data_IF_763392423254
#
_entry.id   IF_763392423254
#
_cell.length_a   1.000
_cell.length_b   1.000
_cell.length_c   1.000
_cell.angle_alpha   90.00
_cell.angle_beta   90.00
_cell.angle_gamma   90.00
#
_symmetry.space_group_name_H-M   'P 1'
#
loop_
_entity.id
_entity.type
_entity.pdbx_description
1 polymer ?
#
# COMPACT_ATOMS: atom_id res chain seq x y z
N UNK A 1 12.69 35.05 5.51
CA UNK A 1 13.56 33.90 6.50
C UNK A 1 14.97 34.00 5.89
N UNK A 2 15.56 34.71 5.97
CA UNK A 2 17.05 34.59 4.97
C UNK A 2 18.03 33.63 6.40
N UNK A 3 18.50 32.53 5.62
CA UNK A 3 19.20 31.73 6.35
C UNK A 3 20.63 30.60 5.43
N UNK A 4 21.06 31.86 4.32
CA UNK A 4 21.88 31.00 3.37
C UNK A 4 23.47 31.35 3.36
N UNK A 5 23.07 32.06 4.42
CA UNK A 5 24.78 32.90 4.62
C UNK A 5 25.09 33.12 5.78
N UNK A 6 24.99 32.31 6.69
CA UNK A 6 25.44 31.64 8.09
C UNK A 6 26.82 30.28 7.85
N UNK A 7 28.16 30.46 7.89
CA UNK A 7 28.93 29.80 8.27
C UNK A 7 29.93 29.29 7.24
N UNK A 8 30.30 29.64 7.16
CA UNK A 8 32.05 29.73 6.29
C UNK A 8 33.37 30.25 6.70
N UNK A 9 33.26 30.05 7.75
CA UNK A 9 34.31 30.65 8.68
C UNK A 9 35.04 29.35 9.00
N UNK A 10 35.77 28.42 7.49
CA UNK A 10 36.60 27.60 7.34
C UNK A 10 37.28 27.58 5.98
N UNK A 11 36.80 28.21 5.00
CA UNK A 11 37.20 28.00 3.57
C UNK A 11 37.94 29.36 3.17
N UNK A 12 39.58 29.36 4.01
CA UNK A 12 40.70 30.01 3.42
C UNK A 12 41.39 29.58 2.48
N UNK A 13 41.06 30.54 1.08
CA UNK A 13 41.65 30.21 -0.18
C UNK A 13 41.49 28.89 -1.24
N UNK A 14 40.85 29.01 -1.80
CA UNK A 14 40.66 28.09 -2.77
C UNK A 14 39.82 28.87 -4.47
N UNK A 15 40.81 28.46 -5.13
CA UNK A 15 40.52 28.75 -6.83
C UNK A 15 39.06 28.64 -7.12
N UNK A 16 38.46 29.53 -8.05
CA UNK A 16 36.98 29.41 -8.09
C UNK A 16 36.94 28.34 -9.34
N UNK A 17 38.07 27.68 -9.51
CA UNK A 17 37.43 26.17 -10.41
C UNK A 17 37.15 25.33 -9.54
N UNK A 18 38.00 24.97 -7.68
CA UNK A 18 37.30 24.43 -7.02
C UNK A 18 36.55 24.19 -6.14
N UNK A 19 35.93 25.60 -6.23
CA UNK A 19 34.65 25.59 -5.78
C UNK A 19 33.50 25.32 -6.73
N UNK A 20 33.80 25.68 -7.70
CA UNK A 20 32.58 24.67 -8.81
C UNK A 20 32.45 23.32 -9.08
N UNK A 21 34.12 23.24 -9.00
CA UNK A 21 33.79 21.70 -8.62
C UNK A 21 32.77 21.11 -7.25
N UNK A 22 33.42 21.16 -6.40
CA UNK A 22 32.48 21.02 -4.56
C UNK A 22 31.54 21.51 -5.31
N UNK A 23 30.74 22.28 -5.74
CA UNK A 23 29.26 22.63 -5.90
C UNK A 23 28.47 21.50 -6.96
N UNK A 24 29.14 21.39 -8.40
CA UNK A 24 29.22 20.05 -8.75
C UNK A 24 29.02 19.04 -8.43
N UNK A 25 29.79 18.50 -7.52
CA UNK A 25 29.88 17.00 -6.65
C UNK A 25 28.56 17.17 -5.68
N UNK A 26 28.49 18.01 -4.79
CA UNK A 26 27.54 18.20 -3.82
C UNK A 26 26.13 18.05 -4.47
N UNK A 27 25.81 18.38 -5.71
CA UNK A 27 24.90 18.75 -6.53
C UNK A 27 24.55 17.19 -7.18
N UNK A 28 25.65 16.67 -7.56
CA UNK A 28 25.36 14.72 -8.07
C UNK A 28 24.93 14.24 -6.86
N UNK A 29 25.52 14.50 -5.55
CA UNK A 29 25.20 13.46 -4.55
C UNK A 29 23.81 13.80 -4.14
N UNK A 30 23.40 14.83 -3.98
CA UNK A 30 21.39 15.34 -3.68
C UNK A 30 20.76 14.91 -4.64
N UNK A 31 20.96 14.71 -5.57
CA UNK A 31 20.38 14.35 -6.77
C UNK A 31 20.18 12.45 -6.88
N UNK A 32 21.57 12.16 -6.42
CA UNK A 32 21.80 10.91 -6.36
C UNK A 32 21.03 10.31 -4.79
N UNK A 33 20.82 10.74 -4.28
CA UNK A 33 20.11 10.54 -2.75
C UNK A 33 18.71 10.69 -3.00
N UNK A 34 18.45 11.80 -3.55
CA UNK A 34 16.99 11.71 -4.16
C UNK A 34 16.21 11.09 -5.08
N UNK A 35 16.92 10.42 -5.65
CA UNK A 35 16.70 9.19 -6.74
C UNK A 35 16.70 7.71 -5.96
N UNK A 36 17.50 7.37 -4.91
CA UNK A 36 17.45 6.44 -4.08
C UNK A 36 15.60 6.59 -3.33
N UNK A 37 15.71 7.67 -2.86
CA UNK A 37 14.46 7.37 -1.97
C UNK A 37 13.25 7.42 -3.09
N UNK A 38 13.07 7.94 -4.31
CA UNK A 38 12.01 7.59 -5.29
C UNK A 38 11.97 6.05 -5.23
N UNK A 39 13.33 5.73 -5.51
CA UNK A 39 13.14 4.02 -5.53
C UNK A 39 12.63 3.05 -4.77
N UNK A 40 12.35 3.46 -3.53
CA UNK A 40 12.00 2.77 -2.10
C UNK A 40 10.38 3.07 -2.12
N UNK A 41 9.70 4.22 -2.41
CA UNK A 41 8.74 4.63 -2.77
C UNK A 41 7.75 4.16 -3.97
N UNK A 42 8.59 3.61 -4.86
CA UNK A 42 7.82 3.49 -5.78
C UNK A 42 7.52 2.18 -6.04
N UNK A 43 7.07 1.22 -5.00
CA UNK A 43 6.21 0.22 -4.98
C UNK A 43 4.65 0.04 -4.92
N UNK A 44 3.56 1.41 -5.22
CA UNK A 44 2.54 1.40 -4.86
C UNK A 44 2.07 1.05 -6.66
N UNK A 45 2.18 0.33 -7.43
CA UNK A 45 1.69 0.20 -8.66
C UNK A 45 0.00 0.19 -8.38
N UNK A 46 -0.67 1.01 -9.07
CA UNK A 46 -2.26 1.12 -9.10
C UNK A 46 -2.53 -0.02 -9.16
N UNK A 47 -3.02 -0.63 -8.32
CA UNK A 47 -3.94 -1.99 -8.37
C UNK A 47 -4.89 -2.21 -8.90
N UNK A 48 -5.29 -2.91 -9.80
CA UNK A 48 -6.57 -2.76 -10.62
C UNK A 48 -7.65 -2.68 -9.82
N UNK A 49 -8.80 -2.16 -9.87
CA UNK A 49 -9.54 -2.22 -9.18
C UNK A 49 -10.36 -3.63 -8.75
N UNK A 50 -9.91 -4.28 -9.77
CA UNK A 50 -10.46 -5.94 -9.61
C UNK A 50 -9.81 -6.22 -8.21
N UNK A 51 -8.29 -6.34 -8.38
CA UNK A 51 -7.36 -6.78 -8.00
C UNK A 51 -7.81 -6.18 -6.23
N UNK A 52 -8.01 -5.45 -5.76
CA UNK A 52 -8.90 -4.46 -4.42
C UNK A 52 -9.70 -5.22 -4.41
N UNK A 53 -10.79 -5.85 -5.14
CA UNK A 53 -11.99 -6.51 -4.84
C UNK A 53 -11.88 -8.01 -4.39
N UNK A 54 -10.86 -8.59 -5.31
CA UNK A 54 -10.13 -10.30 -4.81
C UNK A 54 -9.75 -9.92 -3.49
N UNK A 55 -8.75 -8.98 -3.21
CA UNK A 55 -8.15 -8.83 -1.76
C UNK A 55 -9.13 -8.92 -0.83
N UNK A 56 -10.03 -7.76 -0.72
CA UNK A 56 -11.20 -7.38 -0.11
C UNK A 56 -12.19 -9.05 0.31
N UNK A 57 -12.08 -9.89 -1.23
CA UNK A 57 -13.22 -10.78 -1.25
C UNK A 57 -12.27 -11.94 -0.24
N UNK A 58 -10.95 -12.30 -0.69
CA UNK A 58 -10.27 -12.77 0.21
C UNK A 58 -10.10 -13.02 1.80
N UNK A 59 -10.64 -12.20 2.47
CA UNK A 59 -10.43 -11.51 3.81
C UNK A 59 -12.07 -11.28 4.31
N UNK A 60 -13.04 -11.47 3.77
CA UNK A 60 -14.32 -11.94 4.11
C UNK A 60 -14.35 -13.52 4.17
N UNK A 61 -14.15 -14.30 2.87
CA UNK A 61 -14.50 -15.65 2.68
C UNK A 61 -13.79 -16.42 4.18
N UNK A 62 -13.96 -17.11 4.89
CA UNK A 62 -13.45 -17.81 5.87
C UNK A 62 -12.40 -19.39 4.98
N UNK A 63 -11.28 -19.36 5.50
CA UNK A 63 -10.14 -19.77 4.14
C UNK A 63 -9.90 -18.96 3.11
N UNK A 64 -10.40 -18.33 2.91
CA UNK A 64 -10.10 -17.02 1.71
C UNK A 64 -8.85 -16.94 1.32
N UNK A 65 -7.68 -16.70 2.51
CA UNK A 65 -6.91 -15.93 2.43
C UNK A 65 -5.98 -16.39 1.77
N UNK A 66 -5.47 -15.69 0.54
CA UNK A 66 -3.80 -15.99 -0.22
C UNK A 66 -4.54 -16.84 -1.51
N UNK A 67 -6.05 -17.52 -1.80
CA UNK A 67 -6.60 -17.96 -2.96
C UNK A 67 -6.33 -17.53 -4.01
N UNK A 68 -6.37 -18.27 -5.10
CA UNK A 68 -6.55 -17.63 -6.81
C UNK A 68 -8.52 -17.64 -6.51
N UNK A 69 -7.97 -16.60 -7.51
CA UNK A 69 -9.72 -16.48 -7.59
C UNK A 69 -10.58 -17.54 -8.40
N UNK A 70 -10.42 -18.47 -8.90
CA UNK A 70 -11.05 -19.53 -9.43
C UNK A 70 -11.10 -20.23 -7.98
N UNK A 71 -10.61 -20.50 -7.46
CA UNK A 71 -11.10 -21.37 -5.84
C UNK A 71 -11.64 -20.81 -4.94
N UNK A 72 -11.43 -19.33 -4.62
CA UNK A 72 -12.05 -17.92 -4.12
C UNK A 72 -13.31 -18.09 -4.34
N UNK A 73 -13.61 -17.84 -5.63
CA UNK A 73 -15.43 -17.74 -6.12
C UNK A 73 -16.10 -19.38 -5.75
N UNK A 74 -15.48 -20.05 -6.03
CA UNK A 74 -16.20 -21.24 -5.43
C UNK A 74 -16.19 -21.32 -4.16
N UNK A 75 -15.02 -21.04 -3.22
CA UNK A 75 -15.45 -21.03 -1.97
C UNK A 75 -16.61 -20.24 -1.47
N UNK A 76 -16.40 -19.12 -2.24
CA UNK A 76 -17.67 -17.65 -2.05
C UNK A 76 -19.07 -18.75 -2.24
N UNK A 77 -19.13 -19.13 -3.19
CA UNK A 77 -20.48 -20.01 -3.50
C UNK A 77 -20.88 -21.17 -2.26
N UNK A 78 -19.96 -21.70 -1.80
CA UNK A 78 -20.05 -22.38 -0.88
C UNK A 78 -20.66 -21.58 0.55
N UNK A 79 -19.56 -20.63 0.66
CA UNK A 79 -20.13 -19.77 2.22
C UNK A 79 -21.31 -18.68 1.72
N UNK A 80 -21.82 -18.66 0.80
CA UNK A 80 -22.94 -17.75 0.86
C UNK A 80 -24.11 -18.67 0.58
N UNK A 81 -23.88 -19.87 0.21
CA UNK A 81 -24.90 -20.61 0.85
C UNK A 81 -25.05 -21.45 1.56
N UNK A 82 -24.10 -21.27 2.41
CA UNK A 82 -24.29 -22.14 3.73
C UNK A 82 -24.85 -20.49 4.76
N UNK A 83 -24.96 -19.48 4.94
CA UNK A 83 -25.14 -18.07 5.10
C UNK A 83 -26.53 -18.22 4.83
N UNK A 84 -27.15 -18.36 4.08
CA UNK A 84 -28.42 -18.63 3.19
C UNK A 84 -29.04 -19.70 4.40
N UNK A 85 -28.25 -20.98 4.37
CA UNK A 85 -29.15 -22.22 5.05
C UNK A 85 -29.38 -21.24 6.83
N UNK A 86 -28.06 -20.86 7.33
CA UNK A 86 -28.37 -20.66 8.95
C UNK A 86 -29.49 -19.48 8.77
N UNK A 87 -29.46 -18.67 7.82
CA UNK A 87 -30.47 -17.50 8.17
C UNK A 87 -31.73 -18.24 7.87
N UNK A 88 -32.10 -18.96 6.72
CA UNK A 88 -33.45 -19.39 6.60
C UNK A 88 -33.74 -20.60 7.89
N UNK A 89 -33.39 -21.27 8.53
CA UNK A 89 -33.18 -22.01 9.36
C UNK A 89 -33.24 -21.04 11.05
N UNK A 90 -33.01 -20.09 11.04
CA UNK A 90 -32.76 -18.79 12.43
C UNK A 90 -34.20 -18.27 11.93
N UNK A 91 -34.93 -17.91 10.46
CA UNK A 91 -36.20 -17.14 10.33
C UNK A 91 -36.82 -18.20 10.56
N UNK A 92 -37.25 -19.63 10.26
CA UNK A 92 -38.15 -20.64 10.40
C UNK A 92 -38.50 -20.59 11.68
N UNK A 93 -37.17 -21.11 12.95
CA UNK A 93 -37.57 -21.24 14.31
C UNK A 93 -38.16 -19.76 14.77
N UNK A 94 -37.82 -19.06 14.80
CA UNK A 94 -38.13 -17.67 14.83
C UNK A 94 -39.74 -17.37 14.62
N UNK A 95 -40.36 -18.31 13.32
CA UNK A 95 -41.91 -17.90 13.04
C UNK A 95 -42.70 -18.85 13.94
N UNK A 96 -42.12 -19.97 14.59
CA UNK A 96 -42.45 -20.99 15.75
C UNK A 96 -42.90 -20.52 16.82
N UNK A 97 -41.40 -20.40 17.16
CA UNK A 97 -41.76 -19.31 18.32
C UNK A 97 -42.56 -18.04 18.57
N UNK A 98 -42.70 -17.51 17.43
CA UNK A 98 -43.63 -16.15 17.60
C UNK A 98 -45.08 -16.64 17.20
N UNK A 99 -45.40 -18.04 16.78
CA UNK A 99 -46.67 -18.56 16.73
C UNK A 99 -47.05 -19.31 17.98
N UNK A 100 -46.33 -19.79 19.16
CA UNK A 100 -46.37 -20.04 20.07
C UNK A 100 -46.88 -19.17 21.19
#
# INVERSE_FOLDING_TARGET
>A
MNNFMSNYNGLKGHSSSEMKMKMKMKMKMTRRQRHRQRQVGGRGGRKSTVQVKVKKLQMLIPGGRGLKADRLFLQTADYILQLRLQVNVLQALSKIYKLS
#
